data_IF_022201207111
#
_entry.id   IF_022201207111
#
_cell.length_a   1.000
_cell.length_b   1.000
_cell.length_c   1.000
_cell.angle_alpha   90.00
_cell.angle_beta   90.00
_cell.angle_gamma   90.00
#
_symmetry.space_group_name_H-M   'P 1'
#
loop_
_entity.id
_entity.type
_entity.pdbx_description
1 polymer ?
#
# COMPACT_ATOMS: atom_id res chain seq x y z
N UNK A 1 22.13 -18.09 17.06
CA UNK A 1 21.14 -17.96 17.25
C UNK A 1 20.01 -17.07 15.96
N UNK A 2 19.33 -18.31 15.41
CA UNK A 2 18.80 -17.97 14.26
C UNK A 2 17.13 -18.36 13.58
N UNK A 3 16.56 -18.37 14.77
CA UNK A 3 15.24 -19.14 14.64
C UNK A 3 13.89 -18.87 14.83
N UNK A 4 14.46 -17.57 15.96
CA UNK A 4 13.30 -16.47 16.68
C UNK A 4 12.70 -15.34 15.41
N UNK A 5 13.33 -15.16 14.76
CA UNK A 5 13.11 -13.42 13.69
C UNK A 5 11.94 -13.90 12.60
N UNK A 6 12.90 -15.43 12.06
CA UNK A 6 11.40 -16.14 11.09
C UNK A 6 10.38 -16.43 11.03
N UNK A 7 9.99 -16.51 12.42
CA UNK A 7 8.41 -16.89 13.13
C UNK A 7 7.88 -15.19 13.34
N UNK A 8 8.39 -14.22 13.75
CA UNK A 8 8.22 -12.85 13.96
C UNK A 8 7.30 -12.23 12.30
N UNK A 9 8.31 -12.56 11.60
CA UNK A 9 7.80 -12.07 9.93
C UNK A 9 6.82 -12.89 9.74
N UNK A 10 6.89 -14.12 9.55
CA UNK A 10 5.64 -14.65 8.85
C UNK A 10 4.31 -14.56 10.06
N UNK A 11 4.24 -14.37 11.11
CA UNK A 11 3.10 -13.48 11.88
C UNK A 11 2.50 -12.49 11.27
N UNK A 12 3.44 -11.73 11.74
CA UNK A 12 2.82 -9.89 10.73
C UNK A 12 2.79 -10.28 9.06
N UNK A 13 2.93 -11.10 8.28
CA UNK A 13 2.57 -11.51 6.90
C UNK A 13 1.39 -12.10 6.67
N UNK A 14 0.68 -12.51 7.72
CA UNK A 14 -0.58 -13.54 7.68
C UNK A 14 -1.85 -12.56 7.96
N UNK A 15 -2.79 -12.99 6.85
CA UNK A 15 -4.20 -12.50 6.29
C UNK A 15 -4.94 -11.50 7.48
N UNK A 16 -4.98 -11.92 8.72
CA UNK A 16 -5.39 -11.72 10.03
C UNK A 16 -4.65 -10.47 10.54
N UNK A 17 -3.50 -10.53 10.22
CA UNK A 17 -2.45 -9.10 10.50
C UNK A 17 -2.56 -7.88 8.95
N UNK A 18 -2.37 -8.47 7.92
CA UNK A 18 -3.01 -7.53 6.85
C UNK A 18 -4.05 -6.85 6.91
N UNK A 19 -5.21 -7.84 7.55
CA UNK A 19 -6.58 -7.24 7.92
C UNK A 19 -6.56 -6.06 9.06
N UNK A 20 -5.96 -6.48 10.33
CA UNK A 20 -5.73 -5.66 11.33
C UNK A 20 -4.28 -4.24 10.40
N UNK A 21 -3.61 -4.13 9.77
CA UNK A 21 -3.00 -2.82 9.35
C UNK A 21 -4.17 -2.60 8.30
N UNK A 22 -5.25 -2.72 7.71
CA UNK A 22 -5.85 -2.38 6.91
C UNK A 22 -6.90 -1.56 8.42
N UNK A 23 -7.28 -2.40 8.99
CA UNK A 23 -8.54 -1.12 10.39
C UNK A 23 -7.67 -0.19 10.53
N UNK A 24 -5.94 -0.49 10.81
CA UNK A 24 -5.43 0.69 12.07
C UNK A 24 -5.74 1.76 10.55
N UNK A 25 -5.00 1.74 9.19
CA UNK A 25 -5.23 2.50 8.44
C UNK A 25 -6.67 3.40 8.62
N UNK A 26 -7.69 2.53 8.18
CA UNK A 26 -8.77 3.20 8.27
C UNK A 26 -9.35 3.67 9.26
N UNK A 27 -8.90 3.24 10.55
CA UNK A 27 -8.74 4.05 12.14
C UNK A 27 -8.71 5.88 11.96
N UNK A 28 -7.67 6.06 11.19
CA UNK A 28 -6.69 7.43 10.85
C UNK A 28 -7.31 7.87 9.41
N UNK A 29 -7.95 8.89 9.92
CA UNK A 29 -8.95 8.99 8.46
C UNK A 29 -7.88 9.99 7.52
N UNK A 30 -7.23 10.83 7.82
CA UNK A 30 -5.92 11.58 7.28
C UNK A 30 -5.18 10.58 6.84
N UNK A 31 -4.99 9.56 7.39
CA UNK A 31 -3.99 8.38 6.32
C UNK A 31 -4.85 7.54 5.43
N UNK A 32 -5.64 7.37 6.06
CA UNK A 32 -6.76 6.76 4.88
C UNK A 32 -6.97 7.56 3.39
N UNK A 33 -7.10 8.61 3.84
CA UNK A 33 -7.15 9.53 2.84
C UNK A 33 -6.28 10.05 1.62
N UNK A 34 -4.98 9.54 2.15
CA UNK A 34 -3.87 9.47 1.27
C UNK A 34 -3.74 8.25 0.47
N UNK A 35 -3.99 6.91 1.46
CA UNK A 35 -4.05 5.76 0.07
C UNK A 35 -4.96 5.57 -0.06
N UNK A 36 -6.31 6.69 -0.43
CA UNK A 36 -7.32 6.63 -1.47
C UNK A 36 -6.64 7.29 -2.70
N UNK A 37 -6.00 8.81 -2.33
CA UNK A 37 -5.39 9.24 -3.49
C UNK A 37 -3.95 8.77 -3.93
N UNK A 38 -3.78 7.46 -3.78
CA UNK A 38 -2.59 6.36 -4.43
C UNK A 38 -3.08 6.13 -5.10
N UNK A 39 -4.65 4.92 -4.70
CA UNK A 39 -5.15 4.41 -5.40
C UNK A 39 -5.61 5.25 -6.98
N UNK A 40 -5.65 6.66 -6.39
CA UNK A 40 -6.56 7.42 -7.46
C UNK A 40 -5.52 7.26 -8.67
N UNK A 41 -4.43 8.07 -8.13
CA UNK A 41 -2.89 8.42 -8.67
C UNK A 41 -2.67 7.05 -9.67
N UNK A 42 -2.59 5.96 -9.28
CA UNK A 42 -1.86 4.58 -9.38
C UNK A 42 -3.04 4.43 -10.80
N UNK A 43 -4.44 4.82 -10.81
CA UNK A 43 -5.42 4.57 -11.55
C UNK A 43 -5.40 5.20 -12.96
N UNK A 44 -5.23 6.34 -12.48
CA UNK A 44 -5.03 7.45 -13.68
C UNK A 44 -3.54 7.33 -14.53
N UNK A 45 -2.05 6.26 -13.65
CA UNK A 45 -1.01 6.12 -14.47
C UNK A 45 -1.30 4.98 -15.53
N UNK A 46 -2.37 3.62 -14.63
CA UNK A 46 -2.37 2.15 -15.21
C UNK A 46 -2.67 3.33 -16.44
N UNK A 47 -3.81 3.69 -17.03
CA UNK A 47 -4.86 4.13 -17.58
C UNK A 47 -3.97 5.03 -18.82
N UNK A 48 -3.13 5.51 -18.59
CA UNK A 48 -2.20 6.55 -19.33
C UNK A 48 -1.09 5.60 -19.88
N UNK A 49 -0.75 4.55 -19.31
CA UNK A 49 -0.27 3.56 -19.55
C UNK A 49 -0.49 2.66 -20.97
N UNK A 50 -1.92 2.04 -20.41
CA UNK A 50 -2.50 1.14 -21.44
C UNK A 50 -2.76 1.93 -22.67
N UNK A 51 -2.83 3.61 -22.78
CA UNK A 51 -2.98 4.70 -23.89
C UNK A 51 -1.78 4.81 -24.83
N UNK A 52 -0.59 4.54 -23.42
CA UNK A 52 0.31 4.80 -24.35
C UNK A 52 0.94 3.49 -24.96
N UNK A 53 0.56 2.01 -24.89
CA UNK A 53 1.03 1.00 -24.72
C UNK A 53 2.39 0.45 -24.25
N UNK A 54 2.33 1.27 -23.13
CA UNK A 54 3.81 1.09 -21.81
C UNK A 54 3.73 -0.04 -21.03
N UNK A 55 4.21 -0.44 -20.48
CA UNK A 55 4.77 -1.16 -19.44
C UNK A 55 3.92 -0.68 -18.05
N UNK A 56 3.85 -1.63 -17.16
CA UNK A 56 4.01 -0.79 -15.50
C UNK A 56 5.35 -0.83 -14.72
N UNK A 57 6.52 -1.41 -15.99
CA UNK A 57 7.85 -1.05 -15.19
C UNK A 57 8.13 0.47 -15.60
N UNK A 58 7.53 0.83 -16.80
CA UNK A 58 7.99 2.41 -16.83
C UNK A 58 6.89 3.96 -15.61
N UNK A 59 6.13 2.88 -15.12
CA UNK A 59 5.65 4.21 -14.24
C UNK A 59 6.40 5.61 -13.72
N UNK A 60 7.92 4.93 -13.08
CA UNK A 60 8.31 5.76 -12.36
C UNK A 60 9.19 6.86 -13.65
N UNK A 61 9.51 6.16 -14.71
CA UNK A 61 10.33 6.98 -15.46
C UNK A 61 9.63 8.15 -16.38
N UNK A 62 8.03 7.47 -17.14
CA UNK A 62 6.99 8.16 -17.59
C UNK A 62 6.21 9.32 -16.55
N UNK A 63 5.92 9.25 -15.05
CA UNK A 63 5.26 9.79 -13.80
C UNK A 63 6.23 10.09 -13.04
N UNK A 64 7.63 11.15 -13.09
CA UNK A 64 7.94 11.17 -12.21
C UNK A 64 7.65 12.19 -11.02
N UNK A 65 6.68 12.79 -11.41
CA UNK A 65 6.11 13.90 -10.18
C UNK A 65 4.88 12.86 -9.39
N UNK A 66 5.14 12.37 -8.42
CA UNK A 66 4.42 11.37 -7.82
C UNK A 66 3.80 11.65 -6.84
N UNK A 67 2.63 12.17 -6.18
CA UNK A 67 2.44 12.58 -4.91
C UNK A 67 3.30 12.17 -3.93
N UNK A 68 3.13 12.88 -2.51
CA UNK A 68 4.35 12.16 -1.80
C UNK A 68 3.16 12.47 -0.51
N UNK A 69 3.66 11.82 1.13
CA UNK A 69 4.53 10.75 0.74
C UNK A 69 3.78 9.57 -0.33
N UNK A 70 5.14 9.01 -0.97
CA UNK A 70 4.96 7.23 -0.99
C UNK A 70 3.62 5.99 -0.27
N UNK A 71 3.17 5.55 -1.54
CA UNK A 71 2.48 4.24 -1.02
C UNK A 71 3.22 3.40 -0.14
N UNK A 72 4.40 2.81 -0.63
CA UNK A 72 5.59 2.66 0.22
C UNK A 72 6.04 2.92 1.29
N UNK A 73 5.93 4.11 1.24
CA UNK A 73 6.47 5.33 2.76
C UNK A 73 5.36 5.46 3.70
N UNK A 74 4.04 5.54 3.28
CA UNK A 74 2.88 5.06 4.50
C UNK A 74 2.56 3.57 4.89
N UNK A 75 3.12 2.97 3.73
CA UNK A 75 2.68 1.37 4.31
C UNK A 75 3.98 1.05 5.91
N UNK A 76 5.46 1.61 4.66
CA UNK A 76 6.53 1.35 6.22
C UNK A 76 6.37 2.16 7.19
N UNK A 77 5.62 3.32 7.22
CA UNK A 77 4.97 3.99 8.41
C UNK A 77 4.37 3.43 9.33
N UNK A 78 2.97 3.27 8.68
CA UNK A 78 2.42 2.19 9.55
C UNK A 78 2.37 1.28 10.13
N UNK A 79 3.08 0.41 9.69
CA UNK A 79 3.86 -0.94 9.48
C UNK A 79 4.61 -0.84 10.92
N UNK A 80 6.01 0.06 10.75
CA UNK A 80 6.26 0.14 11.99
C UNK A 80 5.74 0.70 13.02
N UNK A 81 5.18 2.06 12.57
CA UNK A 81 4.29 2.31 14.38
C UNK A 81 3.60 1.24 14.77
N UNK A 82 2.87 0.13 14.18
CA UNK A 82 1.71 -1.07 14.58
C UNK A 82 3.08 -1.88 15.58
N UNK A 83 4.25 -2.39 14.96
CA UNK A 83 5.12 -3.73 14.24
C UNK A 83 6.32 -3.05 15.64
N UNK A 84 6.95 -2.06 14.96
CA UNK A 84 8.42 -2.05 15.50
C UNK A 84 9.49 -1.40 14.62
N UNK A 85 8.84 -2.16 13.40
CA UNK A 85 9.59 -1.85 12.00
C UNK A 85 8.67 -2.49 10.93
N UNK A 86 9.00 -2.67 9.95
CA UNK A 86 8.72 -3.16 8.20
C UNK A 86 9.57 -4.09 7.96
N UNK A 87 9.24 -5.64 8.11
CA UNK A 87 10.14 -6.22 7.39
C UNK A 87 10.00 -6.12 5.91
N UNK A 88 11.43 -6.16 5.03
CA UNK A 88 10.94 -5.81 3.78
C UNK A 88 10.51 -6.45 2.54
N UNK A 89 9.82 -8.15 2.88
CA UNK A 89 8.96 -8.66 2.54
C UNK A 89 7.64 -8.76 2.68
N UNK A 90 7.56 -7.87 3.87
CA UNK A 90 5.96 -7.85 4.43
C UNK A 90 5.31 -6.49 3.42
N UNK A 91 6.33 -5.25 2.80
CA UNK A 91 5.90 -4.44 2.39
C UNK A 91 5.01 -4.10 1.53
N UNK A 92 5.19 -5.17 -0.22
CA UNK A 92 4.85 -5.65 -1.24
C UNK A 92 3.17 -5.72 -0.90
N UNK A 93 3.26 -7.00 -0.07
CA UNK A 93 1.76 -7.39 0.17
C UNK A 93 0.88 -6.68 1.20
N UNK A 94 1.62 -5.81 2.13
CA UNK A 94 1.00 -4.61 3.00
C UNK A 94 0.30 -3.81 1.84
N UNK A 95 1.12 -3.32 0.81
CA UNK A 95 0.66 -2.12 -0.42
C UNK A 95 -0.43 -2.63 -0.96
N UNK A 96 -0.31 -3.99 -1.62
CA UNK A 96 -1.66 -4.09 -2.59
C UNK A 96 -3.03 -4.27 -1.71
N UNK A 97 -2.83 -4.65 -0.38
CA UNK A 97 -3.85 -4.39 0.54
C UNK A 97 -4.71 -3.99 0.80
N UNK A 98 -3.89 -2.91 0.72
CA UNK A 98 -4.36 -1.14 1.42
C UNK A 98 -4.75 -0.48 -0.15
N UNK A 99 -4.49 -0.64 -1.36
CA UNK A 99 -4.94 -0.53 -2.39
C UNK A 99 -6.25 -1.05 -2.58
N UNK A 100 -5.59 -2.38 -2.48
CA UNK A 100 -7.21 -3.39 -2.75
C UNK A 100 -8.39 -2.58 -1.64
N UNK A 101 -8.26 -2.84 -0.28
CA UNK A 101 -9.38 -1.81 0.44
C UNK A 101 -9.89 -0.51 0.45
N UNK A 102 -8.91 0.24 -0.48
CA UNK A 102 -8.82 1.56 -1.16
C UNK A 102 -9.72 1.74 -2.24
N UNK A 103 -9.19 0.89 -2.88
CA UNK A 103 -10.39 0.60 -4.19
C UNK A 103 -11.67 0.44 -3.95
N UNK A 104 -11.90 -0.89 -3.17
CA UNK A 104 -13.48 -1.19 -2.54
C UNK A 104 -14.29 -0.35 -2.26
N UNK A 105 -13.52 0.45 -0.76
CA UNK A 105 -14.36 1.76 -0.73
C UNK A 105 -14.53 3.03 -2.05
N UNK A 106 -13.49 3.17 -3.08
CA UNK A 106 -13.59 4.45 -3.82
C UNK A 106 -14.87 4.12 -4.71
N UNK A 107 -14.86 2.67 -4.83
CA UNK A 107 -15.84 1.63 -6.14
C UNK A 107 -17.16 1.89 -5.41
N UNK A 108 -17.42 1.52 -4.07
CA UNK A 108 -18.69 1.42 -3.42
C UNK A 108 -19.09 2.98 -3.15
N UNK A 109 -18.67 3.94 -3.11
CA UNK A 109 -18.73 4.94 -3.17
C UNK A 109 -20.06 5.65 -4.82
N UNK A 110 -21.22 6.10 -4.59
CA UNK A 110 -21.76 6.59 -5.77
C UNK A 110 -21.27 7.80 -5.34
N UNK A 111 -20.30 8.33 -6.89
CA UNK A 111 -20.56 10.16 -6.60
C UNK A 111 -21.51 10.64 -6.77
#
# INVERSE_FOLDING_TARGET
>A
MAKIERLSTRHVSSDRSLERIVAAARAEPGLWLMIKEREMELRTMRAELERLGAKEGDIDHLFPQRLKPTLSELADDLVSRMFGGCPPDMLAPVQDTLLAAARHDLDASPG
#
